data_IF_596805659976
#
_entry.id   IF_596805659976
#
_cell.length_a   1.000
_cell.length_b   1.000
_cell.length_c   1.000
_cell.angle_alpha   90.00
_cell.angle_beta   90.00
_cell.angle_gamma   90.00
#
_symmetry.space_group_name_H-M   'P 1'
#
loop_
_entity.id
_entity.type
_entity.pdbx_description
1 polymer ?
#
# COMPACT_ATOMS: atom_id res chain seq x y z
N UNK A 1 -12.51 -11.68 -13.49
CA UNK A 1 -12.62 -11.19 -12.17
C UNK A 1 -11.61 -10.30 -12.57
N UNK A 2 -12.30 -8.87 -11.74
CA UNK A 2 -11.15 -8.12 -11.53
C UNK A 2 -10.28 -7.41 -10.11
N UNK A 3 -9.00 -8.15 -10.36
CA UNK A 3 -8.34 -8.46 -8.79
C UNK A 3 -7.40 -7.35 -8.40
N UNK A 4 -7.67 -6.41 -7.80
CA UNK A 4 -7.14 -5.21 -7.01
C UNK A 4 -5.49 -5.96 -5.86
N UNK A 5 -4.32 -5.21 -6.04
CA UNK A 5 -3.50 -5.86 -5.41
C UNK A 5 -2.57 -4.74 -4.78
N UNK A 6 -2.31 -4.57 -3.19
CA UNK A 6 -1.83 -3.77 -2.79
C UNK A 6 -0.49 -4.61 -1.84
N UNK A 7 0.73 -4.31 -2.12
CA UNK A 7 1.36 -4.78 -1.40
C UNK A 7 2.85 -3.59 -0.26
N UNK A 8 3.07 -3.90 0.40
CA UNK A 8 3.22 -3.28 1.81
C UNK A 8 3.75 -3.52 3.05
N UNK A 9 4.91 -3.24 3.33
CA UNK A 9 5.00 -3.43 4.55
C UNK A 9 4.13 -3.69 5.41
N UNK A 10 3.28 -2.77 5.76
CA UNK A 10 2.15 -2.57 6.94
C UNK A 10 2.51 -2.31 8.24
N UNK A 11 3.72 -1.55 8.61
CA UNK A 11 4.30 -1.23 9.66
C UNK A 11 4.19 -0.05 10.66
N UNK A 12 3.04 0.64 11.00
CA UNK A 12 1.57 -0.35 11.24
C UNK A 12 1.16 -0.45 9.93
N UNK A 13 0.13 -0.93 9.62
CA UNK A 13 -1.20 -0.32 9.02
C UNK A 13 -1.81 1.00 9.19
N UNK A 14 -2.53 1.84 8.62
CA UNK A 14 -3.29 2.78 8.46
C UNK A 14 -4.18 2.84 7.97
N UNK A 15 -5.18 4.24 8.23
CA UNK A 15 -6.20 4.48 7.46
C UNK A 15 -6.03 4.90 5.75
N UNK A 16 -5.09 5.38 5.31
CA UNK A 16 -4.51 5.69 3.78
C UNK A 16 -4.39 4.69 2.78
N UNK A 17 -3.75 3.34 4.16
CA UNK A 17 -3.67 2.24 2.97
C UNK A 17 -5.13 1.86 2.70
N UNK A 18 -6.08 1.37 3.54
CA UNK A 18 -7.53 1.41 3.43
C UNK A 18 -8.43 2.56 2.38
N UNK A 19 -7.88 3.73 2.72
CA UNK A 19 -9.04 4.28 2.04
C UNK A 19 -8.71 4.80 0.77
N UNK A 20 -6.91 3.97 0.11
CA UNK A 20 -6.26 3.72 -1.49
C UNK A 20 -7.16 3.07 -1.55
N UNK A 21 -6.76 1.57 -1.11
CA UNK A 21 -7.27 0.17 -1.41
C UNK A 21 -9.34 0.25 -2.29
N UNK A 22 -9.62 1.23 -0.62
CA UNK A 22 -11.19 0.95 -1.15
C UNK A 22 -11.46 2.35 -2.08
N UNK A 23 -10.69 3.16 -2.45
CA UNK A 23 -10.95 3.89 -3.42
C UNK A 23 -10.87 3.48 -4.72
N UNK A 24 -9.61 2.56 -4.70
CA UNK A 24 -9.44 2.12 -6.15
C UNK A 24 -10.34 0.92 -6.69
N UNK A 25 -10.53 0.16 -5.12
CA UNK A 25 -11.58 -1.03 -5.69
C UNK A 25 -13.14 -0.25 -6.23
N UNK A 26 -13.46 0.52 -6.18
CA UNK A 26 -15.08 1.04 -6.20
C UNK A 26 -14.89 1.82 -7.59
N UNK A 27 -13.30 2.74 -7.97
CA UNK A 27 -13.64 3.45 -9.29
C UNK A 27 -12.74 2.60 -10.58
N UNK A 28 -12.48 1.57 -10.10
CA UNK A 28 -11.84 0.06 -10.95
C UNK A 28 -13.20 -0.35 -10.71
N UNK A 29 -13.84 -0.58 -10.45
CA UNK A 29 -14.83 -1.93 -10.24
C UNK A 29 -14.62 -3.25 -9.95
N UNK A 30 -13.61 -3.51 -9.30
CA UNK A 30 -12.35 -4.25 -8.49
C UNK A 30 -13.59 -5.87 -8.01
N UNK A 31 -13.83 -6.64 -8.47
CA UNK A 31 -14.42 -7.91 -7.60
C UNK A 31 -13.73 -8.59 -6.42
N UNK A 32 -12.08 -8.59 -6.48
CA UNK A 32 -11.15 -8.78 -5.01
C UNK A 32 -10.56 -7.70 -4.88
N UNK A 33 -9.81 -7.85 -3.60
CA UNK A 33 -8.57 -6.70 -3.60
C UNK A 33 -8.33 -7.44 -2.36
N UNK A 34 -6.60 -7.94 -3.04
CA UNK A 34 -5.39 -8.74 -2.05
C UNK A 34 -4.63 -7.44 -1.47
N UNK A 35 -4.63 -7.61 -0.05
CA UNK A 35 -3.84 -7.07 0.61
C UNK A 35 -2.52 -7.86 0.98
N UNK A 36 -1.64 -7.68 0.59
CA UNK A 36 -0.31 -8.55 1.01
C UNK A 36 0.86 -7.36 1.34
N UNK A 37 1.33 -8.49 3.05
CA UNK A 37 2.01 -8.08 3.83
C UNK A 37 3.04 -8.65 3.15
N UNK A 38 4.46 -7.90 3.02
CA UNK A 38 5.99 -8.58 2.60
C UNK A 38 6.24 -8.99 3.98
N UNK A 39 6.96 -10.52 3.84
CA UNK A 39 7.50 -11.03 4.94
C UNK A 39 8.86 -10.63 5.22
N UNK A 40 9.60 -10.55 4.14
CA UNK A 40 11.03 -9.55 4.31
C UNK A 40 11.00 -8.32 3.09
N UNK A 41 10.80 -7.22 3.40
CA UNK A 41 11.23 -6.08 2.52
C UNK A 41 12.72 -6.10 1.94
N UNK A 42 12.65 -6.00 0.97
CA UNK A 42 14.27 -6.16 0.43
C UNK A 42 15.36 -4.99 0.52
N UNK A 43 14.40 -3.67 0.72
CA UNK A 43 15.29 -2.40 1.11
C UNK A 43 15.66 -2.05 2.45
N UNK A 44 14.59 -2.48 3.63
CA UNK A 44 14.45 -2.22 4.87
C UNK A 44 15.00 -3.48 5.77
N UNK A 45 16.04 -3.31 6.29
CA UNK A 45 16.83 -3.49 7.66
C UNK A 45 16.47 -3.21 8.91
N UNK A 46 15.02 -2.62 8.77
CA UNK A 46 14.59 -2.28 10.14
C UNK A 46 13.16 -2.71 10.62
N UNK A 47 12.65 -3.87 9.84
CA UNK A 47 11.49 -4.55 10.05
C UNK A 47 11.53 -5.14 11.21
N UNK A 48 11.77 -4.77 12.80
CA UNK A 48 11.82 -5.51 13.50
C UNK A 48 10.65 -5.83 14.16
N UNK A 49 9.56 -6.17 13.25
CA UNK A 49 7.92 -6.37 13.86
C UNK A 49 8.37 -7.72 12.80
N UNK A 50 7.23 -8.66 13.55
CA UNK A 50 7.20 -10.16 12.95
C UNK A 50 5.87 -9.66 11.71
N UNK A 51 6.07 -10.74 10.72
CA UNK A 51 5.03 -11.02 9.83
C UNK A 51 3.95 -10.82 10.53
N UNK A 52 3.83 -11.84 11.42
CA UNK A 52 2.53 -12.65 12.56
C UNK A 52 1.62 -11.14 12.98
N UNK A 53 2.32 -10.17 13.34
CA UNK A 53 2.34 -8.85 14.27
C UNK A 53 1.64 -7.65 13.30
N UNK A 54 2.16 -7.86 12.24
CA UNK A 54 1.78 -6.88 10.88
C UNK A 54 0.45 -7.58 10.11
N UNK A 55 0.33 -8.96 10.35
CA UNK A 55 -0.74 -9.82 9.87
C UNK A 55 -1.66 -9.35 10.82
N UNK A 56 -1.54 -9.32 11.87
CA UNK A 56 -2.54 -9.30 13.02
C UNK A 56 -2.96 -8.08 13.07
N UNK A 57 -2.23 -6.72 12.83
CA UNK A 57 -3.05 -5.42 12.91
C UNK A 57 -3.96 -5.51 12.01
N UNK A 58 -3.22 -5.98 10.60
CA UNK A 58 -4.29 -5.92 8.95
C UNK A 58 -5.67 -6.35 9.85
N UNK A 59 -5.47 -7.47 9.83
CA UNK A 59 -6.92 -8.13 10.77
C UNK A 59 -7.79 -7.60 11.88
N UNK A 60 -7.46 -6.42 12.48
CA UNK A 60 -7.93 -5.65 13.30
C UNK A 60 -8.61 -4.39 12.48
N UNK A 61 -8.23 -3.85 11.41
CA UNK A 61 -8.92 -3.21 10.23
C UNK A 61 -10.20 -3.40 9.70
N UNK A 62 -10.66 -2.71 8.66
CA UNK A 62 -11.44 -2.86 8.04
C UNK A 62 -10.98 -3.75 6.93
N UNK A 63 -9.53 -4.08 6.99
CA UNK A 63 -8.99 -5.00 5.36
C UNK A 63 -9.93 -6.35 5.89
N UNK A 64 -10.33 -6.72 7.22
CA UNK A 64 -11.12 -8.19 7.40
C UNK A 64 -12.41 -8.08 6.47
N UNK A 65 -12.70 -7.01 5.97
CA UNK A 65 -14.08 -6.98 5.81
C UNK A 65 -14.16 -6.30 4.46
N UNK A 66 -15.28 -6.23 3.93
CA UNK A 66 -16.08 -5.37 2.51
C UNK A 66 -15.30 -6.08 1.28
N UNK A 67 -14.95 -7.74 1.07
CA UNK A 67 -14.39 -7.64 0.20
C UNK A 67 -12.64 -7.84 0.03
N UNK A 68 -12.43 -7.68 0.82
CA UNK A 68 -10.69 -7.56 1.06
C UNK A 68 -10.44 -8.87 1.19
N UNK A 69 -9.38 -9.05 1.44
CA UNK A 69 -8.75 -10.44 1.47
C UNK A 69 -7.54 -9.96 2.03
N UNK A 70 -6.53 -10.53 3.03
CA UNK A 70 -4.89 -10.92 3.43
C UNK A 70 -5.02 -11.61 2.96
N UNK A 71 -3.63 -11.35 2.18
CA UNK A 71 -3.18 -12.98 1.21
C UNK A 71 -1.50 -13.21 2.21
N UNK A 72 -0.89 -14.36 2.30
CA UNK A 72 0.00 -14.92 2.93
C UNK A 72 0.87 -15.41 1.68
N UNK A 73 0.47 -15.08 0.17
CA UNK A 73 1.36 -15.46 -0.47
C UNK A 73 2.98 -15.16 -0.39
N UNK A 74 3.58 -14.25 0.28
CA UNK A 74 4.75 -13.50 0.67
C UNK A 74 5.07 -13.89 2.09
N UNK A 75 4.23 -15.02 2.77
CA UNK A 75 4.60 -15.27 4.38
C UNK A 75 5.89 -16.05 4.66
N UNK A 76 7.03 -16.29 3.74
CA UNK A 76 8.06 -17.54 3.33
C UNK A 76 9.83 -15.77 4.19
N UNK A 77 9.65 -15.63 5.68
CA UNK A 77 10.95 -14.68 5.44
C UNK A 77 12.15 -15.20 5.23
N UNK A 78 12.15 -16.22 4.79
CA UNK A 78 13.64 -16.79 4.60
C UNK A 78 14.35 -16.30 2.98
N UNK A 79 13.55 -16.03 2.24
CA UNK A 79 13.68 -15.44 1.15
C UNK A 79 13.46 -13.62 0.80
N UNK A 80 13.80 -12.80 -0.15
CA UNK A 80 13.54 -11.82 -0.62
C UNK A 80 11.80 -11.76 -0.85
N UNK A 81 10.95 -11.53 -1.23
CA UNK A 81 9.93 -11.02 -1.83
C UNK A 81 9.89 -9.94 -2.92
N UNK A 82 9.91 -9.95 -4.24
CA UNK A 82 9.95 -8.87 -5.04
C UNK A 82 8.47 -8.75 -6.06
N UNK A 83 8.16 -7.96 -5.81
CA UNK A 83 6.71 -7.25 -6.30
C UNK A 83 6.82 -8.25 -7.98
N UNK A 84 7.42 -8.13 -8.84
CA UNK A 84 7.37 -8.87 -9.78
C UNK A 84 7.61 -10.14 -9.29
N UNK A 85 7.95 -11.37 -8.86
CA UNK A 85 8.04 -12.51 -8.37
C UNK A 85 6.32 -12.89 -7.93
N UNK A 86 6.09 -11.84 -7.39
CA UNK A 86 4.78 -12.29 -6.64
C UNK A 86 3.59 -11.78 -7.93
N UNK A 87 3.48 -10.88 -8.37
CA UNK A 87 2.74 -11.06 -9.95
C UNK A 87 3.13 -11.64 -10.75
N UNK A 88 3.71 -12.09 -10.99
CA UNK A 88 3.84 -13.52 -11.90
C UNK A 88 3.14 -14.48 -11.01
N UNK A 89 3.62 -15.31 -9.84
CA UNK A 89 2.95 -15.94 -9.11
C UNK A 89 1.20 -15.64 -9.59
N UNK A 90 1.02 -14.70 -9.25
CA UNK A 90 -0.44 -14.59 -9.15
C UNK A 90 -1.23 -14.43 -10.76
N UNK A 91 -0.62 -14.24 -11.88
CA UNK A 91 -0.81 -14.16 -12.88
C UNK A 91 -0.93 -15.39 -12.94
N UNK A 92 -0.12 -16.27 -12.94
CA UNK A 92 -0.24 -17.92 -12.98
C UNK A 92 -1.61 -18.21 -12.15
N UNK A 93 -1.94 -17.91 -11.01
CA UNK A 93 -3.00 -18.96 -10.66
C UNK A 93 -4.58 -17.91 -11.08
N UNK A 94 -4.63 -17.10 -11.87
CA UNK A 94 -5.39 -15.98 -12.12
C UNK A 94 -5.22 -15.98 -13.52
N UNK A 95 -5.08 -16.85 -14.50
CA UNK A 95 -4.24 -16.27 -15.87
C UNK A 95 -6.13 -16.04 -16.45
N UNK A 96 -7.23 -16.01 -16.10
CA UNK A 96 -8.34 -15.22 -16.57
C UNK A 96 -9.15 -14.25 -15.77
N UNK A 97 -7.99 -13.76 -15.71
CA UNK A 97 -8.31 -12.17 -14.74
C UNK A 97 -7.85 -10.76 -14.85
N UNK A 98 -7.68 -10.19 -14.55
CA UNK A 98 -7.54 -8.86 -15.18
C UNK A 98 -6.61 -8.50 -13.72
N UNK A 99 -5.52 -8.09 -13.05
CA UNK A 99 -4.79 -7.85 -12.07
C UNK A 99 -4.43 -6.57 -12.21
N UNK A 100 -4.55 -6.02 -10.98
CA UNK A 100 -4.12 -4.18 -10.57
C UNK A 100 -3.82 -4.01 -9.80
N UNK A 101 -2.17 -4.17 -9.78
CA UNK A 101 -1.09 -3.93 -8.58
C UNK A 101 -1.14 -2.64 -8.66
N UNK A 102 -1.30 -2.02 -7.40
CA UNK A 102 -1.52 -0.56 -6.81
C UNK A 102 -0.37 -0.13 -6.26
N UNK A 103 -0.02 1.54 -6.35
CA UNK A 103 0.97 2.17 -5.70
C UNK A 103 0.88 3.54 -5.67
N UNK A 104 1.97 4.37 -5.13
CA UNK A 104 1.75 5.75 -5.01
C UNK A 104 2.77 6.21 -6.19
N UNK A 105 2.47 7.72 -6.27
CA UNK A 105 3.26 8.27 -7.41
C UNK A 105 4.17 8.29 -6.90
N UNK A 106 5.27 8.33 -5.78
CA UNK A 106 6.55 8.08 -5.37
C UNK A 106 7.07 6.70 -6.01
N UNK A 107 6.49 5.58 -5.74
CA UNK A 107 6.53 4.36 -6.20
C UNK A 107 6.63 4.15 -8.12
N UNK A 108 6.00 5.00 -8.34
CA UNK A 108 6.43 5.26 -10.07
C UNK A 108 7.57 5.79 -10.26
N UNK A 109 7.52 6.93 -9.86
CA UNK A 109 8.81 7.57 -9.91
C UNK A 109 9.81 6.12 -10.45
N UNK A 110 10.17 6.25 -9.08
CA UNK A 110 11.28 5.38 -9.52
C UNK A 110 11.41 4.02 -9.50
N UNK A 111 10.21 3.74 -10.32
CA UNK A 111 10.11 2.23 -10.93
C UNK A 111 11.13 1.51 -11.53
N UNK A 112 11.76 2.01 -12.53
CA UNK A 112 13.63 1.55 -12.87
C UNK A 112 14.20 1.30 -11.77
N UNK A 113 13.97 1.56 -10.57
CA UNK A 113 14.94 0.83 -9.51
C UNK A 113 14.52 -0.77 -9.10
N UNK A 114 13.38 -0.86 -8.45
CA UNK A 114 12.85 -2.18 -8.66
C UNK A 114 13.10 -3.19 -9.18
N UNK A 115 13.45 -4.25 -8.50
CA UNK A 115 13.82 -5.41 -9.26
C UNK A 115 12.84 -5.90 -10.26
N UNK A 116 12.97 -5.85 -11.73
CA UNK A 116 12.27 -5.65 -12.78
C UNK A 116 11.42 -5.00 -12.88
N UNK A 117 11.20 -3.74 -12.56
CA UNK A 117 10.23 -3.02 -11.53
C UNK A 117 9.33 -2.83 -13.21
N UNK A 118 10.02 -1.99 -14.54
CA UNK A 118 9.14 -2.09 -15.35
C UNK A 118 8.75 -3.26 -15.95
N UNK A 119 8.94 -4.90 -15.94
CA UNK A 119 8.27 -5.64 -16.12
C UNK A 119 7.27 -5.51 -15.62
N UNK A 120 6.78 -5.27 -14.22
CA UNK A 120 5.64 -5.17 -13.89
C UNK A 120 4.22 -5.26 -14.92
N UNK A 121 4.11 -4.85 -15.48
CA UNK A 121 3.65 -4.82 -16.39
C UNK A 121 3.01 -6.20 -17.62
N UNK A 122 4.11 -7.61 -17.32
CA UNK A 122 3.55 -8.07 -18.21
C UNK A 122 2.55 -9.31 -17.81
N UNK A 123 2.39 -8.87 -16.37
CA UNK A 123 1.64 -9.71 -15.19
C UNK A 123 0.68 -8.86 -15.31
N UNK A 124 0.27 -7.55 -15.39
CA UNK A 124 -0.86 -6.55 -14.11
C UNK A 124 -0.76 -5.37 -15.16
N UNK A 125 -2.05 -4.73 -14.80
CA UNK A 125 -2.47 -3.32 -14.66
C UNK A 125 -1.75 -2.62 -13.62
N UNK A 126 -1.07 -1.46 -14.05
CA UNK A 126 -0.45 -0.75 -12.56
C UNK A 126 -1.66 0.28 -12.16
N UNK A 127 -1.93 0.68 -11.27
CA UNK A 127 -3.26 1.70 -10.78
C UNK A 127 -1.94 2.70 -9.40
N UNK A 128 -1.54 3.94 -10.52
CA UNK A 128 -1.06 4.82 -9.35
C UNK A 128 -2.05 5.91 -9.11
N UNK A 129 -1.88 6.24 -7.80
CA UNK A 129 -2.42 7.18 -6.89
C UNK A 129 -1.61 8.51 -6.46
N UNK A 130 -1.96 9.60 -6.84
CA UNK A 130 -0.89 10.85 -6.17
C UNK A 130 -1.05 10.74 -5.22
N UNK A 131 0.62 11.39 -4.49
CA UNK A 131 1.33 11.58 -3.30
C UNK A 131 1.58 12.99 -3.33
N UNK A 132 1.24 13.61 -2.18
CA UNK A 132 1.79 14.91 -1.63
C UNK A 132 3.06 14.95 -1.91
N UNK A 133 3.57 15.87 -2.39
CA UNK A 133 5.00 16.42 -2.62
C UNK A 133 5.63 15.09 -3.96
N UNK A 134 4.65 14.85 -4.67
CA UNK A 134 5.39 13.82 -5.96
C UNK A 134 4.38 14.16 -7.08
N UNK A 135 4.67 14.66 -8.00
CA UNK A 135 3.97 14.87 -9.68
C UNK A 135 4.87 13.94 -10.61
N UNK A 136 3.98 14.46 -12.17
CA UNK A 136 4.39 14.21 -13.15
C UNK A 136 5.97 13.90 -13.25
N UNK A 137 6.17 15.60 -12.98
CA UNK A 137 8.15 16.27 -13.25
C UNK A 137 9.09 15.22 -12.20
N UNK A 138 8.55 14.33 -11.56
CA UNK A 138 9.61 13.93 -10.38
C UNK A 138 9.86 12.45 -10.96
N UNK A 139 9.15 12.00 -12.10
CA UNK A 139 9.30 10.70 -12.66
C UNK A 139 10.38 10.78 -13.42
N UNK A 140 11.29 9.40 -12.83
CA UNK A 140 12.89 9.31 -13.31
C UNK A 140 12.55 9.43 -15.07
N UNK A 141 13.44 9.32 -15.86
CA UNK A 141 13.68 10.17 -17.25
C UNK A 141 13.98 8.38 -17.54
N UNK A 142 13.91 7.52 -17.15
CA UNK A 142 14.27 6.25 -17.51
C UNK A 142 13.06 4.97 -16.97
N UNK A 143 11.86 6.21 -16.79
CA UNK A 143 10.15 5.60 -16.23
C UNK A 143 9.84 6.23 -17.43
N UNK A 144 10.39 7.37 -17.94
CA UNK A 144 9.36 8.15 -19.10
C UNK A 144 8.54 7.47 -20.13
N UNK A 145 10.00 6.16 -20.62
CA UNK A 145 9.28 5.97 -21.67
C UNK A 145 8.38 4.95 -21.91
N UNK A 146 8.07 4.96 -20.69
CA UNK A 146 7.06 3.16 -20.15
C UNK A 146 5.72 3.90 -20.12
N UNK A 147 5.91 4.95 -19.64
CA UNK A 147 4.94 5.48 -19.00
C UNK A 147 4.11 6.02 -20.77
N UNK A 148 4.91 6.86 -21.61
CA UNK A 148 4.63 7.00 -22.82
C UNK A 148 3.75 5.65 -23.33
N UNK A 149 4.29 4.47 -23.61
CA UNK A 149 4.31 3.76 -24.03
C UNK A 149 2.76 2.45 -23.59
N UNK A 150 2.39 2.85 -22.08
CA UNK A 150 1.32 1.92 -21.16
C UNK A 150 0.48 3.12 -20.42
N UNK A 151 0.97 4.28 -20.07
CA UNK A 151 0.46 4.97 -19.68
C UNK A 151 -1.31 5.32 -20.12
N UNK A 152 -2.06 5.73 -18.97
CA UNK A 152 -3.65 6.05 -19.21
C UNK A 152 -3.33 7.52 -18.43
N UNK A 153 -3.55 8.29 -19.20
CA UNK A 153 -3.43 10.08 -18.38
C UNK A 153 -4.54 10.35 -18.75
N UNK A 154 -5.05 11.58 -17.84
CA UNK A 154 -6.14 12.61 -18.19
C UNK A 154 -5.12 13.91 -19.24
N UNK A 155 -6.07 14.36 -19.94
CA UNK A 155 -5.47 15.48 -20.93
C UNK A 155 -4.60 16.68 -20.22
N UNK A 156 -5.07 16.90 -19.10
CA UNK A 156 -3.66 17.94 -18.33
C UNK A 156 -2.64 17.15 -17.80
N UNK A 157 -2.17 15.73 -18.10
CA UNK A 157 -0.93 14.88 -17.58
C UNK A 157 -1.38 14.60 -16.11
N UNK A 158 -2.17 14.99 -15.08
CA UNK A 158 -2.57 15.10 -13.54
C UNK A 158 -2.63 13.89 -13.18
N UNK A 159 -3.18 13.06 -14.36
CA UNK A 159 -3.75 11.95 -14.06
C UNK A 159 -5.65 11.80 -14.34
N UNK A 160 -6.39 10.70 -14.38
CA UNK A 160 -7.84 10.54 -14.48
C UNK A 160 -8.33 11.12 -13.37
N UNK A 161 -9.44 11.43 -13.69
CA UNK A 161 -10.94 11.96 -12.71
C UNK A 161 -11.94 10.86 -12.83
N UNK A 162 -12.64 10.67 -12.09
CA UNK A 162 -13.64 9.74 -11.96
C UNK A 162 -14.69 9.27 -13.46
N UNK A 163 -14.88 10.87 -13.97
CA UNK A 163 -15.46 10.90 -15.03
C UNK A 163 -14.58 10.13 -15.86
N UNK A 164 -13.39 10.27 -16.47
CA UNK A 164 -12.37 9.70 -17.38
C UNK A 164 -12.32 8.07 -17.34
N UNK A 165 -12.42 7.78 -15.98
CA UNK A 165 -12.07 6.28 -15.85
C UNK A 165 -13.44 5.01 -16.25
N UNK A 166 -14.20 6.04 -16.20
CA UNK A 166 -15.96 5.30 -16.69
C UNK A 166 -15.40 4.93 -17.96
N UNK A 167 -14.94 5.86 -18.90
CA UNK A 167 -14.74 5.36 -20.37
C UNK A 167 -13.82 4.26 -20.30
N UNK A 168 -13.15 3.74 -19.54
CA UNK A 168 -12.37 2.52 -19.25
C UNK A 168 -12.99 1.47 -18.89
N UNK A 169 -14.03 1.54 -18.48
CA UNK A 169 -14.94 -0.03 -18.44
C UNK A 169 -15.00 -0.87 -19.34
N UNK A 170 -14.83 -0.31 -20.63
CA UNK A 170 -14.59 -1.25 -21.79
C UNK A 170 -13.31 -1.99 -22.29
N UNK A 171 -12.45 -1.31 -21.91
CA UNK A 171 -11.13 -1.65 -21.78
C UNK A 171 -10.70 -3.12 -21.58
N UNK A 172 -9.84 -3.73 -22.84
CA UNK A 172 -9.53 -4.95 -22.20
C UNK A 172 -7.96 -5.21 -21.72
N UNK A 173 -8.29 -5.55 -19.83
CA UNK A 173 -7.45 -5.30 -18.94
C UNK A 173 -6.71 -6.79 -18.99
N UNK A 174 -7.28 -7.75 -19.60
CA UNK A 174 -6.80 -9.17 -19.45
C UNK A 174 -5.66 -9.29 -20.57
N UNK A 175 -5.70 -8.64 -22.14
CA UNK A 175 -4.64 -8.80 -22.82
C UNK A 175 -3.66 -7.97 -22.82
N UNK A 176 -4.20 -6.92 -22.48
CA UNK A 176 -3.70 -5.71 -22.94
C UNK A 176 -3.19 -5.11 -21.65
N UNK A 177 -2.10 -4.49 -20.87
CA UNK A 177 -2.08 -4.21 -19.36
C UNK A 177 -1.96 -2.87 -20.02
N UNK A 178 -2.13 -1.70 -18.52
CA UNK A 178 -1.72 -0.44 -18.78
C UNK A 178 -1.33 0.26 -17.59
N UNK A 179 -0.55 1.66 -17.79
CA UNK A 179 -0.55 2.20 -16.14
C UNK A 179 -1.08 3.44 -16.17
N UNK A 180 -2.10 2.87 -14.95
CA UNK A 180 -3.33 4.10 -15.00
C UNK A 180 -3.08 5.06 -13.74
N UNK A 181 -2.87 6.10 -14.28
CA UNK A 181 -2.83 7.66 -12.92
C UNK A 181 -4.01 8.17 -12.65
N UNK A 182 -3.91 7.69 -11.93
CA UNK A 182 -5.53 8.87 -10.88
C UNK A 182 -4.86 9.78 -10.19
N UNK A 183 -6.13 10.88 -10.79
CA UNK A 183 -5.39 12.49 -9.94
C UNK A 183 -5.79 12.37 -8.30
N UNK A 184 -6.72 11.10 -7.68
CA UNK A 184 -6.82 11.84 -6.45
C UNK A 184 -5.71 11.38 -5.79
N UNK A 185 -5.32 12.07 -4.59
CA UNK A 185 -4.02 11.86 -3.29
C UNK A 185 -4.66 11.39 -2.07
N UNK A 186 -4.27 11.09 -1.49
CA UNK A 186 -4.40 10.88 0.13
C UNK A 186 -3.50 11.52 0.82
N UNK A 187 -4.48 11.74 2.72
CA UNK A 187 -3.27 12.29 2.80
C UNK A 187 -1.59 11.70 3.20
N UNK A 188 -0.63 12.73 4.10
CA UNK A 188 0.52 12.60 4.01
C UNK A 188 1.00 11.84 5.48
N UNK A 189 -0.22 10.84 5.14
CA UNK A 189 0.69 10.19 6.60
C UNK A 189 1.46 9.06 6.27
N UNK A 190 2.84 8.17 7.19
CA UNK A 190 3.60 7.31 7.02
C UNK A 190 3.50 6.49 8.04
N UNK A 191 3.77 4.89 7.68
CA UNK A 191 4.25 4.11 9.10
C UNK A 191 5.14 4.79 9.83
N UNK A 192 5.76 5.55 9.35
CA UNK A 192 7.23 5.85 10.44
C UNK A 192 7.10 6.95 11.19
N UNK A 193 6.23 7.87 10.58
CA UNK A 193 5.67 9.12 11.33
C UNK A 193 5.00 8.34 12.54
N UNK A 194 4.06 7.29 12.07
CA UNK A 194 3.53 6.26 13.47
C UNK A 194 4.47 5.90 14.35
N UNK A 195 5.27 5.14 14.09
CA UNK A 195 6.48 4.63 14.70
C UNK A 195 6.55 5.58 15.63
N UNK A 196 7.28 6.75 14.88
CA UNK A 196 8.40 8.10 15.94
C UNK A 196 7.37 8.34 17.07
N UNK A 197 5.59 8.86 16.96
CA UNK A 197 4.72 8.92 18.21
C UNK A 197 4.93 7.56 19.08
N UNK A 198 4.82 6.69 18.77
CA UNK A 198 4.90 5.45 19.94
C UNK A 198 6.62 5.79 20.49
N UNK A 199 7.33 5.65 19.67
CA UNK A 199 8.73 5.79 20.36
C UNK A 199 8.47 6.90 21.33
N UNK A 200 8.28 8.04 21.28
CA UNK A 200 8.06 9.02 21.92
C UNK A 200 7.28 9.40 23.46
N UNK A 201 6.02 8.20 23.02
CA UNK A 201 5.65 8.12 24.25
C UNK A 201 6.18 7.04 25.01
N UNK A 202 6.75 5.90 24.52
CA UNK A 202 7.64 4.92 25.51
C UNK A 202 8.81 5.32 26.28
N UNK A 203 9.57 6.86 25.50
CA UNK A 203 10.63 7.13 26.15
C UNK A 203 10.19 8.15 27.24
N UNK A 204 9.08 8.35 27.26
CA UNK A 204 8.28 10.07 27.79
C UNK A 204 7.76 9.20 29.40
N UNK A 205 7.10 7.93 29.18
CA UNK A 205 6.49 7.16 29.82
C UNK A 205 7.15 5.95 30.39
N UNK A 206 8.76 5.66 30.30
CA UNK A 206 9.21 4.61 30.36
C UNK A 206 8.75 3.22 31.20
N UNK A 207 8.93 3.71 32.49
CA UNK A 207 8.27 3.03 34.02
C UNK A 207 6.95 2.71 34.07
N UNK A 208 6.03 3.37 33.06
CA UNK A 208 4.81 3.42 33.53
C UNK A 208 3.86 3.45 32.40
N UNK A 209 4.55 3.03 31.20
CA UNK A 209 3.50 2.86 29.60
C UNK A 209 2.54 1.62 29.56
N UNK A 210 1.57 2.16 30.31
CA UNK A 210 -0.09 1.75 30.22
C UNK A 210 -0.92 2.10 29.12
N UNK A 211 -1.44 1.16 28.73
CA UNK A 211 -2.08 2.13 27.45
C UNK A 211 -3.49 2.93 27.75
N UNK A 212 -3.82 2.94 29.06
CA UNK A 212 -4.85 4.24 29.68
C UNK A 212 -3.95 5.56 29.56
N UNK A 213 -2.44 5.73 29.69
CA UNK A 213 -2.07 6.74 29.59
C UNK A 213 -1.99 7.24 28.53
N UNK A 214 -1.30 6.21 27.42
CA UNK A 214 -1.20 6.68 26.02
C UNK A 214 -2.79 7.36 25.57
N UNK A 215 -4.08 6.77 26.12
CA UNK A 215 -5.46 7.09 25.91
C UNK A 215 -5.52 8.51 26.09
N UNK A 216 -5.01 9.20 27.66
CA UNK A 216 -5.09 10.09 28.28
C UNK A 216 -4.59 11.11 27.57
N UNK A 217 -3.27 10.99 27.12
CA UNK A 217 -2.56 11.77 26.28
C UNK A 217 -2.40 11.47 24.58
N UNK A 218 -3.42 11.18 23.94
CA UNK A 218 -4.22 10.69 22.61
C UNK A 218 -3.61 12.43 21.85
N UNK A 219 -3.89 13.28 22.39
CA UNK A 219 -3.63 14.62 21.44
C UNK A 219 -2.33 15.13 21.27
N UNK A 220 -1.18 14.46 21.68
CA UNK A 220 -0.13 14.73 21.66
C UNK A 220 0.65 13.45 20.78
N UNK A 221 -0.19 12.50 20.50
CA UNK A 221 0.01 11.70 18.91
C UNK A 221 -0.85 11.55 17.98
N UNK A 222 -0.70 12.99 16.90
CA UNK A 222 -2.11 12.98 16.39
C UNK A 222 -1.97 12.00 15.11
N UNK A 223 -0.87 11.70 14.44
CA UNK A 223 -1.05 10.83 13.73
C UNK A 223 -1.56 9.32 13.93
N UNK A 224 -1.12 8.95 15.52
CA UNK A 224 -2.17 8.04 15.90
C UNK A 224 -3.39 7.82 16.24
N UNK A 225 -3.84 8.70 16.55
CA UNK A 225 -5.38 9.28 17.14
C UNK A 225 -5.93 9.47 15.16
N UNK A 226 -5.58 9.91 14.37
CA UNK A 226 -6.09 10.50 13.41
C UNK A 226 -6.00 8.93 12.45
N UNK A 227 -5.59 8.48 12.15
CA UNK A 227 -5.09 7.49 11.18
C UNK A 227 -4.57 6.09 11.52
N UNK A 228 -4.88 5.92 12.69
CA UNK A 228 -4.93 4.30 13.67
C UNK A 228 -6.02 4.07 14.55
N UNK A 229 -6.68 2.62 13.46
CA UNK A 229 -8.00 1.96 14.44
C UNK A 229 -7.22 1.94 16.26
N UNK A 230 -8.54 2.09 16.70
CA UNK A 230 -8.61 2.33 18.35
C UNK A 230 -7.62 0.47 18.64
N UNK A 231 -8.16 -0.43 17.87
CA UNK A 231 -7.97 -2.29 18.01
C UNK A 231 -6.36 -2.24 17.54
N UNK A 232 -5.54 -1.62 16.95
CA UNK A 232 -4.68 -2.20 16.43
C UNK A 232 -3.35 -0.71 17.19
N UNK A 233 -3.89 0.63 17.82
CA UNK A 233 -3.49 1.07 18.77
C UNK A 233 -2.98 -0.08 20.46
N UNK A 234 -4.53 -0.13 20.31
CA UNK A 234 -4.50 -1.08 21.72
C UNK A 234 -3.40 -2.74 21.61
N UNK A 235 -3.11 -3.31 20.53
CA UNK A 235 -2.20 -4.16 19.69
C UNK A 235 -0.94 -3.79 20.30
N UNK A 236 -0.52 -2.77 19.65
CA UNK A 236 0.75 -2.41 19.80
C UNK A 236 1.14 -1.95 20.88
N UNK A 237 0.02 -1.30 21.96
CA UNK A 237 0.63 -0.63 23.45
C UNK A 237 0.63 -2.34 24.19
N UNK A 238 0.04 -3.07 24.08
CA UNK A 238 -0.31 -4.48 24.77
C UNK A 238 0.92 -5.25 24.24
N UNK A 239 1.51 -5.45 23.31
CA UNK A 239 2.52 -6.16 23.12
C UNK A 239 3.89 -5.70 22.60
N UNK A 240 3.96 -4.43 23.36
CA UNK A 240 5.21 -3.56 23.32
C UNK A 240 5.64 -3.29 22.30
N UNK A 241 5.00 -3.14 21.21
CA UNK A 241 5.46 -2.97 19.65
C UNK A 241 5.86 -1.56 19.68
N UNK A 242 7.50 -1.52 19.02
CA UNK A 242 8.14 0.05 18.49
C UNK A 242 8.59 0.20 19.99
N UNK A 243 8.54 -0.44 20.99
CA UNK A 243 9.05 0.03 22.20
C UNK A 243 10.62 -0.25 22.20
N UNK A 244 11.40 -0.66 21.46
CA UNK A 244 13.18 -0.91 21.29
C UNK A 244 13.52 -0.63 20.15
N UNK A 245 12.77 0.22 19.25
CA UNK A 245 13.13 0.76 17.53
C UNK A 245 14.18 2.11 18.21
#
# INVERSE_FOLDING_TARGET
>A
MRIGILGGSFNPVHKDHYLLASYIKDVMSLDKFLIIPNAMPPHKNTCHISFEDRVKMLSLTSFDRNGFEISDIENDPSIPHYSYDTLEKLHNLYPHDALFFCMGMDSLAYLDKWHKGLELIKFSNLVVTGREGYSYNDINQDVTPFIQNYGLLGKDKLGLCENELLKLQNHDFINKHYCIILKRCFHNVSSSKIRIEFQDFYQKYANFAKKSEFFEHIDDYPCCKQFLDKAVIEYILDNGIYRQL
#
